data_IF_962822591850
#
_entry.id   IF_962822591850
#
_cell.length_a   1.000
_cell.length_b   1.000
_cell.length_c   1.000
_cell.angle_alpha   90.00
_cell.angle_beta   90.00
_cell.angle_gamma   90.00
#
_symmetry.space_group_name_H-M   'P 1'
#
loop_
_entity.id
_entity.type
_entity.pdbx_description
1 polymer ?
#
# COMPACT_ATOMS: atom_id res chain seq x y z
N UNK A 1 -33.56 17.77 -30.91
CA UNK A 1 -32.51 18.31 -30.30
C UNK A 1 -32.35 18.01 -29.21
N UNK A 2 -32.78 18.30 -27.91
CA UNK A 2 -32.62 18.31 -26.56
C UNK A 2 -32.13 16.78 -25.90
N UNK A 3 -33.37 16.02 -25.95
CA UNK A 3 -33.39 14.05 -25.90
C UNK A 3 -32.07 14.01 -26.73
N UNK A 4 -31.76 13.93 -28.07
CA UNK A 4 -30.59 13.40 -29.08
C UNK A 4 -29.32 13.83 -27.82
N UNK A 5 -29.25 14.81 -28.11
CA UNK A 5 -28.13 15.87 -27.03
C UNK A 5 -27.93 14.67 -25.19
N UNK A 6 -28.80 14.93 -24.92
CA UNK A 6 -28.83 13.99 -23.51
C UNK A 6 -27.92 12.71 -23.64
N UNK A 7 -29.41 11.89 -24.97
CA UNK A 7 -28.64 10.62 -24.98
C UNK A 7 -26.79 10.23 -25.51
N UNK A 8 -26.34 11.45 -26.32
CA UNK A 8 -24.76 11.24 -26.70
C UNK A 8 -24.29 11.49 -25.16
N UNK A 9 -24.93 12.71 -24.13
CA UNK A 9 -23.65 12.69 -23.18
C UNK A 9 -23.63 11.49 -22.11
N UNK A 10 -24.96 11.05 -21.96
CA UNK A 10 -24.63 9.88 -21.10
C UNK A 10 -24.48 8.73 -21.74
N UNK A 11 -24.10 8.75 -23.09
CA UNK A 11 -23.17 7.68 -23.90
C UNK A 11 -22.03 7.82 -23.33
N UNK A 12 -21.30 9.08 -23.84
CA UNK A 12 -20.25 9.43 -23.43
C UNK A 12 -19.47 9.01 -22.24
N UNK A 13 -20.21 9.73 -20.97
CA UNK A 13 -20.02 9.25 -19.34
C UNK A 13 -20.10 8.23 -19.02
N UNK A 14 -20.96 7.11 -19.64
CA UNK A 14 -20.85 5.71 -19.19
C UNK A 14 -19.89 5.15 -20.08
N UNK A 15 -19.17 5.40 -21.26
CA UNK A 15 -18.06 4.54 -22.09
C UNK A 15 -16.56 5.63 -20.91
N UNK A 16 -16.77 6.54 -20.65
CA UNK A 16 -15.73 7.29 -19.48
C UNK A 16 -15.26 6.36 -18.42
N UNK A 17 -16.78 5.93 -18.13
CA UNK A 17 -16.31 5.66 -16.45
C UNK A 17 -15.90 4.14 -16.51
N UNK A 18 -16.61 3.25 -17.90
CA UNK A 18 -16.35 2.11 -18.12
C UNK A 18 -14.47 1.76 -18.57
N UNK A 19 -14.02 2.28 -19.38
CA UNK A 19 -12.97 2.78 -19.90
C UNK A 19 -11.84 2.20 -19.02
N UNK A 20 -11.82 2.73 -17.51
CA UNK A 20 -10.69 3.28 -16.88
C UNK A 20 -10.90 0.86 -16.60
N UNK A 21 -11.69 0.73 -16.14
CA UNK A 21 -12.45 -0.68 -15.33
C UNK A 21 -11.82 -1.69 -16.65
N UNK A 22 -11.58 -1.46 -18.21
CA UNK A 22 -11.12 -2.32 -19.11
C UNK A 22 -9.76 -2.75 -19.25
N UNK A 23 -9.29 -1.12 -18.90
CA UNK A 23 -8.14 -0.80 -19.44
C UNK A 23 -7.04 -1.01 -18.42
N UNK A 24 -7.28 -0.37 -17.52
CA UNK A 24 -6.55 -0.68 -16.25
C UNK A 24 -6.87 -1.87 -14.81
N UNK A 25 -7.67 -2.38 -15.15
CA UNK A 25 -7.99 -3.61 -14.33
C UNK A 25 -7.25 -4.62 -14.12
N UNK A 26 -6.34 -4.53 -15.75
CA UNK A 26 -5.43 -5.39 -16.46
C UNK A 26 -4.05 -4.97 -15.73
N UNK A 27 -3.41 -5.27 -14.43
CA UNK A 27 -2.17 -5.31 -13.84
C UNK A 27 -1.20 -6.24 -14.44
N UNK A 28 -0.51 -6.20 -15.33
CA UNK A 28 0.30 -7.83 -15.62
C UNK A 28 1.37 -8.24 -14.70
N UNK A 29 1.15 -8.94 -14.17
CA UNK A 29 2.18 -9.08 -12.44
C UNK A 29 0.91 -9.37 -11.82
N UNK A 30 0.12 -8.76 -11.16
CA UNK A 30 -0.39 -8.67 -9.96
C UNK A 30 -0.71 -10.07 -9.48
N UNK A 31 -0.77 -11.35 -10.35
CA UNK A 31 -0.68 -12.78 -10.02
C UNK A 31 0.75 -13.44 -10.41
N UNK A 32 2.05 -12.45 -10.76
CA UNK A 32 3.00 -13.24 -10.88
C UNK A 32 3.49 -13.59 -9.59
N UNK A 33 3.46 -15.00 -8.86
CA UNK A 33 3.96 -15.51 -7.92
C UNK A 33 5.69 -15.35 -8.13
N UNK A 34 6.16 -14.01 -8.16
CA UNK A 34 7.71 -13.79 -8.03
C UNK A 34 8.30 -14.31 -6.63
N UNK A 35 8.41 -15.82 -7.31
CA UNK A 35 9.43 -16.15 -6.18
C UNK A 35 10.01 -15.34 -5.54
N UNK A 36 9.58 -14.77 -4.10
CA UNK A 36 10.50 -13.82 -3.29
C UNK A 36 11.54 -13.57 -3.56
N UNK A 37 12.30 -12.78 -4.34
CA UNK A 37 13.52 -12.65 -4.33
C UNK A 37 14.00 -11.88 -2.83
N UNK A 38 14.86 -12.56 -1.83
CA UNK A 38 14.93 -12.08 -0.86
C UNK A 38 15.96 -10.91 -0.80
N UNK A 39 14.81 -9.59 -0.78
CA UNK A 39 15.62 -8.67 -0.83
C UNK A 39 16.23 -7.85 0.14
N UNK A 40 16.98 -7.99 1.07
CA UNK A 40 18.26 -7.27 1.42
C UNK A 40 18.56 -6.19 1.03
N UNK A 41 17.75 -5.00 1.23
CA UNK A 41 18.15 -3.68 0.87
C UNK A 41 19.37 -3.06 1.65
N UNK A 42 20.19 -3.21 1.63
CA UNK A 42 21.47 -2.02 2.21
C UNK A 42 21.28 -0.95 2.50
N UNK A 43 20.75 -0.21 3.68
CA UNK A 43 20.80 1.10 4.07
C UNK A 43 21.62 1.30 4.98
N UNK A 44 22.31 2.55 5.08
CA UNK A 44 23.78 2.55 6.04
C UNK A 44 24.30 1.63 6.34
N UNK A 45 24.86 0.35 5.58
CA UNK A 45 25.80 -0.71 5.65
C UNK A 45 24.80 -1.76 6.70
N UNK A 46 23.81 -1.62 6.92
CA UNK A 46 22.76 -2.50 7.51
C UNK A 46 21.54 -3.04 6.42
N UNK A 47 21.43 -4.62 6.41
CA UNK A 47 20.15 -5.34 5.35
C UNK A 47 18.67 -5.14 6.38
N UNK A 48 18.18 -4.29 5.80
CA UNK A 48 16.35 -4.52 5.49
C UNK A 48 16.03 -5.64 5.23
N UNK A 49 16.04 -6.83 6.41
CA UNK A 49 15.36 -7.86 6.03
C UNK A 49 14.00 -8.01 6.24
N UNK A 50 13.20 -8.43 5.17
CA UNK A 50 11.81 -8.21 5.49
C UNK A 50 11.52 -10.02 5.48
N UNK A 51 10.99 -10.77 6.38
CA UNK A 51 10.32 -12.06 6.30
C UNK A 51 9.15 -12.42 5.34
N UNK A 52 9.87 -13.11 4.83
CA UNK A 52 8.27 -13.33 2.99
C UNK A 52 7.09 -13.80 3.63
N UNK A 53 6.87 -14.30 4.81
CA UNK A 53 5.58 -14.09 5.60
C UNK A 53 4.50 -13.16 5.54
N UNK A 54 5.82 -11.99 5.56
CA UNK A 54 4.97 -10.50 5.64
C UNK A 54 4.59 -9.92 4.74
N UNK A 55 5.58 -10.24 3.57
CA UNK A 55 5.38 -9.51 2.47
C UNK A 55 6.53 -9.72 1.01
N UNK A 56 6.57 -9.47 0.21
CA UNK A 56 7.75 -9.29 -0.88
C UNK A 56 8.07 -7.76 -1.71
N UNK A 57 9.21 -7.84 -1.70
CA UNK A 57 9.47 -6.57 -2.36
C UNK A 57 9.41 -6.32 -4.07
N UNK A 58 8.22 -5.56 -4.26
CA UNK A 58 8.22 -5.66 -6.06
C UNK A 58 9.62 -4.99 -6.71
N UNK A 59 9.82 -3.69 -6.05
CA UNK A 59 10.59 -2.74 -6.94
C UNK A 59 11.77 -1.86 -5.50
N UNK A 60 13.14 -1.84 -5.45
CA UNK A 60 14.12 -1.28 -4.92
C UNK A 60 15.06 -0.93 -5.76
N UNK A 61 15.09 1.05 -5.15
CA UNK A 61 15.87 1.74 -5.41
C UNK A 61 16.79 2.54 -5.10
N UNK A 62 18.09 2.17 -5.18
CA UNK A 62 19.40 3.27 -4.77
C UNK A 62 19.08 4.74 -4.28
N UNK A 63 18.55 5.00 -3.01
CA UNK A 63 18.58 6.39 -2.54
C UNK A 63 20.16 7.15 -2.21
N UNK A 64 20.05 8.56 -1.97
CA UNK A 64 21.07 8.87 -1.55
C UNK A 64 21.38 8.75 0.74
N UNK A 65 20.32 9.42 1.47
CA UNK A 65 20.22 9.67 2.18
C UNK A 65 18.91 9.37 3.51
N UNK A 66 18.00 8.83 2.65
CA UNK A 66 16.52 8.06 3.50
C UNK A 66 16.51 7.12 2.83
N UNK A 67 15.86 6.05 4.09
CA UNK A 67 14.93 5.00 3.57
C UNK A 67 13.75 5.53 3.11
N UNK A 68 13.00 5.28 1.95
CA UNK A 68 11.41 4.97 2.08
C UNK A 68 11.13 3.71 1.09
N UNK A 69 10.00 3.43 1.97
CA UNK A 69 9.44 2.22 1.99
C UNK A 69 7.92 2.56 1.66
N UNK A 70 7.48 2.19 0.76
CA UNK A 70 5.98 2.09 0.02
C UNK A 70 5.85 0.92 0.24
N UNK A 71 4.82 0.53 1.20
CA UNK A 71 3.47 -0.58 1.20
C UNK A 71 2.18 -0.56 0.43
N UNK A 72 1.96 -1.69 -0.38
CA UNK A 72 1.21 -1.57 -0.94
C UNK A 72 0.02 -2.18 -0.57
N UNK A 73 -1.38 -1.42 -0.03
CA UNK A 73 -2.26 -2.34 0.81
C UNK A 73 -3.26 -2.71 0.13
N UNK A 74 -4.09 -4.03 0.34
CA UNK A 74 -5.37 -4.45 -0.35
C UNK A 74 -6.23 -3.89 0.61
N UNK A 75 -7.21 -2.78 0.19
CA UNK A 75 -8.37 -2.63 0.86
C UNK A 75 -9.26 -3.42 0.99
N UNK A 76 -9.63 -3.75 2.78
CA UNK A 76 -10.78 -4.29 3.06
C UNK A 76 -10.06 -5.99 3.16
N UNK A 77 -8.44 -6.16 3.13
CA UNK A 77 -8.47 -6.90 3.43
C UNK A 77 -7.69 -7.32 4.96
N UNK A 78 -8.14 -8.45 5.98
CA UNK A 78 -7.55 -8.24 7.43
C UNK A 78 -6.73 -9.12 7.38
N UNK A 79 -6.04 -9.47 6.56
CA UNK A 79 -4.55 -11.02 6.56
C UNK A 79 -3.76 -9.88 6.12
N UNK A 80 -3.36 -8.79 5.18
CA UNK A 80 -2.69 -7.58 4.60
C UNK A 80 -2.59 -6.88 5.51
N UNK A 81 -3.89 -5.93 6.10
CA UNK A 81 -3.62 -5.39 7.49
C UNK A 81 -2.76 -6.08 8.38
N UNK A 82 -2.64 -7.18 8.94
CA UNK A 82 -2.39 -7.97 9.88
C UNK A 82 -0.70 -7.76 9.89
N UNK A 83 -0.33 -8.42 8.15
CA UNK A 83 1.20 -8.15 7.52
C UNK A 83 1.63 -7.04 7.45
N UNK A 84 0.65 -5.92 7.21
CA UNK A 84 1.32 -4.66 7.13
C UNK A 84 1.85 -4.22 8.70
N UNK A 85 0.64 -3.78 9.49
CA UNK A 85 1.30 -4.50 11.17
C UNK A 85 2.26 -4.64 11.10
N UNK A 86 2.64 -5.76 11.37
CA UNK A 86 3.96 -6.50 11.50
C UNK A 86 4.61 -6.51 11.13
N UNK A 87 5.08 -5.47 9.81
CA UNK A 87 6.23 -5.10 8.90
C UNK A 87 6.39 -3.65 9.90
N UNK A 88 5.53 -2.68 10.05
CA UNK A 88 5.62 -1.49 10.66
C UNK A 88 6.08 -1.92 12.42
N UNK A 89 5.73 -2.86 12.61
CA UNK A 89 6.52 -3.08 14.29
C UNK A 89 7.78 -3.64 13.59
N UNK A 90 8.12 -4.44 12.77
CA UNK A 90 9.94 -4.71 12.78
C UNK A 90 10.43 -3.77 12.01
N UNK A 91 10.40 -3.04 11.54
CA UNK A 91 10.83 -1.58 11.15
C UNK A 91 11.11 -0.71 12.11
N UNK A 92 10.07 -0.86 12.96
CA UNK A 92 9.68 0.10 14.05
C UNK A 92 11.06 -0.28 15.26
N UNK A 93 11.26 -2.01 15.34
CA UNK A 93 12.04 -2.03 16.26
C UNK A 93 13.68 -2.26 16.06
N UNK A 94 13.40 -2.48 14.73
CA UNK A 94 15.38 -3.11 14.14
C UNK A 94 15.73 -1.92 13.48
N UNK A 95 15.07 -0.47 12.96
CA UNK A 95 15.39 0.25 12.13
C UNK A 95 14.88 1.49 12.43
N UNK A 96 14.36 1.91 13.65
CA UNK A 96 14.19 3.09 14.17
C UNK A 96 13.10 3.62 13.53
N UNK A 97 12.31 3.21 12.86
CA UNK A 97 11.19 3.79 12.17
C UNK A 97 10.82 5.27 12.69
N UNK A 98 10.94 6.27 12.15
CA UNK A 98 10.36 7.51 12.19
C UNK A 98 8.98 8.50 12.13
N UNK A 99 8.71 7.91 10.95
CA UNK A 99 7.16 8.29 10.35
C UNK A 99 6.34 7.27 9.94
N UNK A 100 5.45 7.08 9.99
CA UNK A 100 4.48 6.33 9.11
C UNK A 100 3.25 6.92 8.58
N UNK A 101 3.20 7.53 6.86
CA UNK A 101 2.25 7.75 6.30
C UNK A 101 1.15 7.07 5.88
N UNK A 102 -0.10 7.72 5.73
CA UNK A 102 -1.54 6.80 4.82
C UNK A 102 -1.36 7.79 4.06
N UNK A 103 -2.03 6.84 2.64
CA UNK A 103 -2.79 7.40 1.42
C UNK A 103 -3.34 8.37 1.35
N UNK A 104 -3.50 9.80 1.24
CA UNK A 104 -4.37 10.64 1.17
C UNK A 104 -4.73 11.51 2.81
N UNK A 105 -3.47 10.72 3.86
CA UNK A 105 -4.04 11.48 5.14
C UNK A 105 -2.93 13.05 5.07
N UNK A 106 -2.80 14.18 5.50
CA UNK A 106 -2.49 14.72 5.99
C UNK A 106 -2.42 15.78 7.59
N UNK A 107 -1.30 15.72 8.39
CA UNK A 107 -1.21 15.91 9.39
C UNK A 107 -0.44 15.18 10.29
N UNK A 108 -0.87 14.98 11.46
CA UNK A 108 -0.60 14.05 12.61
C UNK A 108 -2.25 13.60 13.22
N UNK A 109 -1.79 12.29 12.79
CA UNK A 109 -3.19 11.39 13.43
C UNK A 109 -3.58 11.69 14.71
N UNK A 110 -4.55 11.91 15.21
CA UNK A 110 -4.78 10.91 16.64
C UNK A 110 -5.49 10.11 16.54
N UNK A 111 -4.06 9.05 17.05
CA UNK A 111 -4.99 7.36 17.34
C UNK A 111 -4.91 7.41 18.92
N UNK A 112 -5.40 8.25 19.77
CA UNK A 112 -6.06 7.63 21.19
C UNK A 112 -7.03 6.59 20.98
N UNK A 113 -8.43 7.16 20.53
CA UNK A 113 -9.28 6.68 20.18
C UNK A 113 -9.23 5.26 19.82
N UNK A 114 -8.15 4.92 19.09
CA UNK A 114 -7.79 3.19 18.83
C UNK A 114 -6.85 2.74 19.79
N UNK A 115 -6.55 3.26 20.43
CA UNK A 115 -5.64 2.73 21.60
C UNK A 115 -6.36 2.87 22.97
N UNK A 116 -7.45 3.28 23.33
CA UNK A 116 -8.50 3.13 23.97
C UNK A 116 -9.61 1.91 24.05
N UNK A 117 -9.35 0.86 22.75
CA UNK A 117 -9.81 -0.26 22.53
C UNK A 117 -10.09 -0.81 23.44
N UNK A 118 -10.73 -1.92 24.11
CA UNK A 118 -10.46 -2.88 25.60
C UNK A 118 -9.72 -3.68 25.16
N UNK A 119 -9.61 -4.19 24.04
CA UNK A 119 -9.47 -5.38 23.90
C UNK A 119 -7.58 -5.34 23.47
N UNK A 120 -6.74 -5.85 24.03
CA UNK A 120 -5.66 -5.80 24.11
C UNK A 120 -4.84 -6.08 23.11
N UNK A 121 -5.25 -7.12 22.40
CA UNK A 121 -4.93 -8.13 21.43
C UNK A 121 -5.44 -7.33 20.08
N UNK A 122 -6.21 -6.08 19.94
CA UNK A 122 -6.03 -5.51 18.40
C UNK A 122 -5.77 -4.13 18.60
N UNK A 123 -5.40 -3.94 19.78
CA UNK A 123 -4.19 -2.58 19.85
C UNK A 123 -2.83 -2.82 19.28
#
# INVERSE_FOLDING_TARGET
>A
MKRVLIKVITIITSLSFIFPYMTWAFEPGAYSISLAKPLSVVYEGKSVDLPAKLGSVEKAFQGQNKLIIHIQDLHCNYEVQKNIAGMIHLLAKEHGLKLVGEEGAFGTEDIDPIRSFPIAEIR
#
